data_IF_061921651937
#
_entry.id   IF_061921651937
#
_cell.length_a   1.000
_cell.length_b   1.000
_cell.length_c   1.000
_cell.angle_alpha   90.00
_cell.angle_beta   90.00
_cell.angle_gamma   90.00
#
_symmetry.space_group_name_H-M   'P 1'
#
loop_
_entity.id
_entity.type
_entity.pdbx_description
1 polymer ?
#
# COMPACT_ATOMS: atom_id res chain seq x y z
N UNK A 1 -53.54 65.64 -42.38
CA UNK A 1 -52.51 64.81 -42.77
C UNK A 1 -50.84 64.85 -42.15
N UNK A 2 -50.84 63.90 -41.21
CA UNK A 2 -49.40 64.39 -40.57
C UNK A 2 -49.18 62.97 -40.24
N UNK A 3 -47.77 62.56 -39.78
CA UNK A 3 -46.69 62.21 -40.84
C UNK A 3 -46.14 60.86 -40.18
N UNK A 4 -45.35 60.08 -41.70
CA UNK A 4 -44.67 58.88 -41.04
C UNK A 4 -43.74 58.96 -40.11
N UNK A 5 -43.48 58.01 -39.72
CA UNK A 5 -42.80 57.52 -38.69
C UNK A 5 -42.53 55.89 -38.57
N UNK A 6 -41.41 55.26 -38.21
CA UNK A 6 -39.69 55.04 -38.39
C UNK A 6 -39.65 53.13 -38.44
N UNK A 7 -38.21 53.30 -38.51
CA UNK A 7 -37.21 51.82 -37.75
C UNK A 7 -37.26 50.68 -37.95
N UNK A 8 -36.62 49.70 -38.09
CA UNK A 8 -35.84 49.42 -37.97
C UNK A 8 -35.36 48.15 -37.57
N UNK A 9 -35.02 46.68 -38.35
CA UNK A 9 -33.89 45.61 -37.96
C UNK A 9 -34.19 44.48 -37.31
N UNK A 10 -33.56 43.85 -36.84
CA UNK A 10 -32.87 42.61 -38.01
C UNK A 10 -32.98 41.04 -37.33
N UNK A 11 -32.97 40.02 -37.87
CA UNK A 11 -32.66 38.33 -37.75
C UNK A 11 -32.03 37.74 -38.02
N UNK A 12 -31.68 36.96 -37.46
CA UNK A 12 -30.55 35.73 -37.30
C UNK A 12 -29.39 35.99 -36.80
N UNK A 13 -28.73 35.12 -36.25
CA UNK A 13 -28.87 34.06 -35.28
C UNK A 13 -28.21 33.76 -34.41
N UNK A 14 -29.15 32.86 -33.51
CA UNK A 14 -28.12 32.42 -32.08
C UNK A 14 -27.43 30.81 -32.61
N UNK A 15 -25.93 31.00 -32.20
CA UNK A 15 -25.52 29.41 -32.15
C UNK A 15 -24.82 29.65 -31.07
N UNK A 16 -25.69 28.44 -29.98
CA UNK A 16 -25.41 28.18 -28.63
C UNK A 16 -24.50 27.31 -28.66
N UNK A 17 -23.10 27.39 -28.60
CA UNK A 17 -22.51 26.33 -28.47
C UNK A 17 -22.30 25.61 -26.79
N UNK A 18 -22.81 24.09 -26.72
CA UNK A 18 -22.79 23.82 -25.29
C UNK A 18 -20.94 22.96 -25.25
N UNK A 19 -20.61 23.01 -24.35
CA UNK A 19 -19.31 22.70 -24.44
C UNK A 19 -19.53 21.92 -22.77
N UNK A 20 -19.74 20.90 -23.26
CA UNK A 20 -20.14 19.80 -22.14
C UNK A 20 -18.51 19.14 -21.52
N UNK A 21 -17.95 19.81 -20.40
CA UNK A 21 -16.97 19.51 -19.65
C UNK A 21 -17.44 18.62 -19.16
N UNK A 22 -16.87 17.00 -19.55
CA UNK A 22 -17.05 15.92 -18.67
C UNK A 22 -15.98 16.02 -17.71
N UNK A 23 -15.60 16.46 -16.14
CA UNK A 23 -14.88 16.15 -15.83
C UNK A 23 -14.77 15.06 -14.72
N UNK A 24 -14.21 13.71 -15.06
CA UNK A 24 -13.85 12.28 -14.70
C UNK A 24 -13.31 12.66 -13.62
N UNK A 25 -13.74 12.62 -11.82
CA UNK A 25 -13.62 12.93 -10.74
C UNK A 25 -13.14 11.26 -10.91
N UNK A 26 -11.48 10.79 -11.18
CA UNK A 26 -11.29 9.30 -10.66
C UNK A 26 -11.17 9.18 -9.26
N UNK A 27 -12.33 8.65 -8.61
CA UNK A 27 -11.77 8.27 -7.57
C UNK A 27 -11.18 6.65 -7.69
N UNK A 28 -9.60 7.07 -7.43
CA UNK A 28 -9.16 5.52 -7.17
C UNK A 28 -8.89 4.62 -6.45
N UNK A 29 -10.03 3.81 -6.66
CA UNK A 29 -10.27 2.46 -5.88
C UNK A 29 -8.84 1.26 -6.14
N UNK A 30 -7.88 1.32 -5.61
CA UNK A 30 -6.92 0.39 -5.91
C UNK A 30 -7.11 -0.88 -6.16
N UNK A 31 -7.85 -1.27 -6.71
CA UNK A 31 -7.88 -3.06 -7.55
C UNK A 31 -6.89 -3.33 -7.99
N UNK A 32 -5.64 -3.80 -7.46
CA UNK A 32 -5.01 -5.04 -7.52
C UNK A 32 -4.13 -4.13 -8.11
N UNK A 33 -3.40 -3.21 -7.95
CA UNK A 33 -1.88 -2.72 -8.33
C UNK A 33 -1.08 -3.55 -9.29
N UNK A 34 -0.85 -3.80 -10.55
CA UNK A 34 0.01 -4.26 -11.23
C UNK A 34 1.44 -3.64 -10.95
N UNK A 35 2.24 -5.08 -9.86
CA UNK A 35 3.64 -4.53 -9.60
C UNK A 35 4.29 -4.49 -10.78
N UNK A 36 5.24 -3.49 -10.14
CA UNK A 36 7.02 -3.41 -10.84
C UNK A 36 7.83 -2.73 -9.82
N UNK A 37 9.13 -2.34 -10.42
CA UNK A 37 10.06 -1.85 -10.12
C UNK A 37 9.61 -0.02 -10.11
N UNK A 38 9.58 0.30 -8.64
CA UNK A 38 9.62 1.15 -8.26
C UNK A 38 7.95 1.91 -7.25
N UNK A 39 6.87 0.46 -7.51
CA UNK A 39 5.62 0.51 -7.24
C UNK A 39 5.92 0.97 -5.45
N UNK A 40 5.10 1.02 -4.68
CA UNK A 40 4.65 0.91 -2.94
C UNK A 40 3.81 0.80 -2.85
N UNK A 41 3.67 -0.43 -2.14
CA UNK A 41 2.95 -1.24 -1.07
C UNK A 41 2.58 -0.47 -0.22
N UNK A 42 1.34 -0.09 0.75
CA UNK A 42 0.81 0.22 1.77
C UNK A 42 0.74 -0.99 2.86
N UNK A 43 0.73 -1.41 4.05
CA UNK A 43 0.52 -1.99 4.96
C UNK A 43 -1.31 -2.07 4.53
N UNK A 44 -2.02 -3.18 4.50
CA UNK A 44 -3.27 -3.81 4.43
C UNK A 44 -4.06 -3.77 6.22
N UNK A 45 -2.90 -4.26 6.70
CA UNK A 45 -3.36 -4.81 8.06
C UNK A 45 -1.54 -4.50 9.07
N UNK A 46 -2.31 -4.46 10.67
CA UNK A 46 -0.91 -4.64 11.67
C UNK A 46 -1.76 -4.55 12.95
N UNK A 47 -1.00 -5.80 13.60
CA UNK A 47 -1.43 -6.19 15.13
C UNK A 47 -0.22 -6.55 15.65
N UNK A 48 -0.46 -6.98 16.75
CA UNK A 48 0.23 -7.39 18.07
C UNK A 48 0.02 -8.85 18.02
N UNK A 49 1.66 -9.68 18.01
CA UNK A 49 1.56 -11.12 17.89
C UNK A 49 2.24 -11.18 16.75
N UNK A 50 1.90 -12.70 16.62
CA UNK A 50 3.03 -13.61 15.30
C UNK A 50 1.44 -13.44 14.30
N UNK A 51 1.83 -13.79 13.25
CA UNK A 51 0.75 -14.04 12.09
C UNK A 51 -0.51 -14.74 12.57
N UNK A 52 -1.38 -14.78 12.43
CA UNK A 52 -2.81 -15.29 12.82
C UNK A 52 -2.91 -16.46 11.57
N UNK A 53 -3.41 -17.38 11.71
CA UNK A 53 -4.01 -18.75 11.53
C UNK A 53 -2.43 -19.64 11.12
N UNK A 54 -1.77 -18.90 11.51
CA UNK A 54 -0.46 -19.77 11.76
C UNK A 54 -0.15 -20.40 12.62
N UNK A 55 0.10 -21.98 12.61
CA UNK A 55 0.14 -22.90 13.84
C UNK A 55 1.56 -23.19 14.12
N UNK A 56 2.12 -23.09 15.47
CA UNK A 56 3.89 -24.00 15.93
C UNK A 56 4.69 -23.21 15.21
N UNK A 57 4.77 -22.20 14.88
CA UNK A 57 5.65 -20.92 14.61
C UNK A 57 7.01 -20.64 15.28
N UNK A 58 7.76 -21.19 14.86
CA UNK A 58 9.26 -21.04 15.83
C UNK A 58 8.81 -20.01 16.57
N UNK A 59 9.32 -19.77 18.24
CA UNK A 59 9.28 -18.96 19.03
C UNK A 59 10.30 -18.13 18.42
N UNK A 60 11.05 -16.98 18.50
CA UNK A 60 11.95 -15.93 18.32
C UNK A 60 12.58 -15.15 18.93
N UNK A 61 13.64 -15.55 20.03
CA UNK A 61 14.10 -15.02 21.49
C UNK A 61 15.20 -14.45 20.73
N UNK A 62 15.51 -14.22 19.98
CA UNK A 62 16.86 -13.47 19.71
C UNK A 62 16.27 -12.21 19.16
N UNK A 63 14.78 -12.08 18.70
CA UNK A 63 13.83 -10.71 18.43
C UNK A 63 14.54 -9.99 16.95
N UNK A 64 14.57 -11.40 16.17
CA UNK A 64 15.26 -10.80 14.60
C UNK A 64 13.33 -10.87 13.57
N UNK A 65 13.97 -10.02 12.88
CA UNK A 65 12.37 -9.65 11.73
C UNK A 65 12.21 -11.50 11.29
N UNK A 66 10.98 -11.66 11.11
CA UNK A 66 10.56 -12.70 10.02
C UNK A 66 9.73 -12.23 9.39
N UNK A 67 9.64 -13.39 8.51
CA UNK A 67 8.58 -13.05 6.87
C UNK A 67 8.17 -14.43 6.69
N UNK A 68 6.89 -14.02 6.52
CA UNK A 68 5.34 -15.39 6.29
C UNK A 68 4.90 -15.05 5.08
N UNK A 69 4.98 -16.07 4.31
CA UNK A 69 3.74 -16.16 3.19
C UNK A 69 2.30 -16.33 3.96
N UNK A 70 1.40 -15.45 3.11
CA UNK A 70 0.02 -15.64 4.18
C UNK A 70 -1.26 -15.98 3.11
N UNK A 71 -2.21 -16.34 2.92
CA UNK A 71 -3.18 -16.53 2.49
C UNK A 71 -2.42 -17.09 1.60
N UNK A 72 -2.31 -18.57 1.37
CA UNK A 72 -1.70 -19.26 -0.27
C UNK A 72 -0.69 -17.84 -1.13
N UNK A 73 0.01 -17.40 -0.08
CA UNK A 73 0.78 -16.34 -0.48
C UNK A 73 0.17 -14.96 -1.20
N UNK A 74 -1.11 -14.91 -1.36
CA UNK A 74 -1.69 -13.61 -1.79
C UNK A 74 -1.40 -12.40 -1.01
N UNK A 75 -0.42 -12.94 0.23
CA UNK A 75 0.14 -11.70 1.39
C UNK A 75 1.29 -12.24 1.38
N UNK A 76 2.61 -10.81 2.46
CA UNK A 76 3.30 -11.40 2.65
C UNK A 76 3.03 -10.85 4.25
N UNK A 77 3.62 -11.53 5.08
CA UNK A 77 3.32 -10.94 6.78
C UNK A 77 4.74 -10.34 7.03
N UNK A 78 5.13 -9.51 7.99
CA UNK A 78 6.34 -9.28 8.22
C UNK A 78 6.31 -9.10 9.87
N UNK A 79 6.89 -10.23 10.50
CA UNK A 79 6.46 -10.08 11.82
C UNK A 79 7.85 -9.37 12.24
N UNK A 80 7.88 -7.82 13.35
CA UNK A 80 9.23 -7.62 13.91
C UNK A 80 8.81 -7.58 15.50
N UNK A 81 9.99 -7.02 16.62
CA UNK A 81 10.02 -7.40 17.69
C UNK A 81 9.79 -6.01 18.82
N UNK A 82 9.00 -5.73 19.40
CA UNK A 82 9.32 -4.36 20.30
C UNK A 82 8.50 -4.38 21.25
N UNK A 83 8.68 -3.41 21.64
CA UNK A 83 7.54 -2.78 23.24
C UNK A 83 6.09 -3.18 22.72
N UNK A 84 5.42 -3.62 23.64
CA UNK A 84 3.83 -3.69 23.33
C UNK A 84 3.33 -2.19 23.10
N UNK A 85 4.28 -1.09 23.88
CA UNK A 85 3.17 -0.03 23.71
C UNK A 85 3.93 1.00 22.68
N UNK A 86 5.28 0.67 22.13
CA UNK A 86 5.92 0.69 21.19
C UNK A 86 6.32 0.11 20.33
N UNK A 87 5.59 -0.90 19.16
CA UNK A 87 5.71 -1.83 18.44
C UNK A 87 6.35 -0.85 17.26
N UNK A 88 7.51 -1.67 16.57
CA UNK A 88 7.77 -1.34 15.07
C UNK A 88 6.89 -1.97 14.41
N UNK A 89 6.69 -1.35 12.88
CA UNK A 89 5.54 -1.16 12.36
C UNK A 89 6.23 -1.26 11.08
N UNK A 90 5.75 -2.11 9.96
CA UNK A 90 6.45 -1.60 8.19
C UNK A 90 5.19 -1.16 7.67
N UNK A 91 5.71 0.41 7.44
CA UNK A 91 4.62 1.01 6.84
C UNK A 91 4.38 0.84 5.74
N UNK A 92 5.51 0.40 4.38
CA UNK A 92 5.31 0.12 3.57
C UNK A 92 6.44 -0.47 2.84
N UNK A 93 6.10 -1.42 1.75
CA UNK A 93 7.35 -1.98 0.74
C UNK A 93 7.35 -1.22 -0.38
N UNK A 94 8.84 -1.21 -0.93
CA UNK A 94 8.77 -0.58 -2.41
C UNK A 94 9.46 -1.55 -3.11
N UNK A 95 8.79 -2.09 -4.49
CA UNK A 95 9.33 -3.29 -5.08
C UNK A 95 10.69 -2.59 -5.98
N UNK A 96 11.74 -2.98 -5.82
CA UNK A 96 13.11 -3.01 -6.31
C UNK A 96 13.08 -3.76 -7.67
N UNK A 97 12.50 -4.91 -7.68
CA UNK A 97 12.24 -6.39 -8.64
C UNK A 97 11.23 -6.73 -8.46
N UNK A 98 11.07 -7.75 -9.12
CA UNK A 98 10.22 -8.55 -9.56
C UNK A 98 9.36 -9.60 -7.82
N UNK A 99 11.03 -10.10 -7.39
CA UNK A 99 10.95 -10.52 -6.11
C UNK A 99 11.64 -10.48 -5.10
N UNK A 100 12.06 -8.85 -5.31
CA UNK A 100 12.78 -7.48 -3.66
C UNK A 100 12.02 -6.97 -3.49
N UNK A 101 12.04 -6.32 -2.34
CA UNK A 101 11.12 -5.59 -1.96
C UNK A 101 12.41 -4.53 -0.94
N UNK A 102 12.02 -3.50 -0.66
CA UNK A 102 12.91 -2.39 0.37
C UNK A 102 11.60 -2.26 1.52
N UNK A 103 11.96 -2.22 2.66
CA UNK A 103 10.80 -2.18 3.64
C UNK A 103 11.18 -0.71 4.43
N UNK A 104 9.91 -0.16 4.92
CA UNK A 104 10.22 1.34 5.53
C UNK A 104 9.20 1.23 6.51
N UNK A 105 10.31 1.25 7.75
CA UNK A 105 9.74 1.25 8.96
C UNK A 105 8.89 2.43 9.03
N UNK A 106 7.42 2.59 10.05
CA UNK A 106 7.08 3.86 10.23
C UNK A 106 7.71 4.47 11.81
N UNK A 107 7.94 5.63 11.67
CA UNK A 107 8.78 6.34 13.10
C UNK A 107 7.44 5.88 14.42
N UNK A 108 8.50 5.60 14.99
CA UNK A 108 8.07 5.19 16.40
C UNK A 108 8.10 6.95 16.98
N UNK A 109 6.37 6.85 17.73
CA UNK A 109 6.41 8.32 18.46
C UNK A 109 7.32 8.32 19.77
N UNK A 110 7.88 9.51 20.05
CA UNK A 110 8.67 9.98 21.34
C UNK A 110 7.60 9.74 22.86
N UNK A 111 7.18 8.34 22.87
CA UNK A 111 6.20 8.32 24.25
C UNK A 111 7.08 7.43 24.94
N UNK A 112 6.66 7.21 26.24
CA UNK A 112 7.34 6.27 26.90
C UNK A 112 6.40 5.06 26.53
N UNK A 113 7.75 4.13 26.21
CA UNK A 113 7.21 2.35 25.97
C UNK A 113 7.95 1.33 27.07
N UNK A 114 6.85 0.54 27.26
CA UNK A 114 7.21 -0.67 28.22
C UNK A 114 8.49 -1.36 27.67
N UNK A 115 8.67 -2.41 28.87
CA UNK A 115 9.93 -2.99 28.49
C UNK A 115 9.95 -4.76 28.26
N UNK A 116 8.98 -4.85 27.54
CA UNK A 116 8.34 -6.24 27.16
C UNK A 116 8.88 -6.06 25.35
N UNK A 117 9.20 -7.53 25.21
CA UNK A 117 9.90 -7.72 23.71
C UNK A 117 8.61 -8.84 23.68
N UNK A 118 7.68 -8.41 22.44
CA UNK A 118 6.23 -9.02 21.51
C UNK A 118 6.47 -8.83 20.51
N UNK A 119 6.20 -9.41 19.65
CA UNK A 119 6.11 -9.64 18.18
C UNK A 119 4.84 -9.07 17.88
N UNK A 120 4.75 -8.52 16.85
CA UNK A 120 3.76 -7.48 15.84
C UNK A 120 4.03 -7.71 14.60
N UNK A 121 2.98 -8.13 13.72
CA UNK A 121 2.87 -8.24 12.53
C UNK A 121 2.47 -7.00 11.77
N UNK A 122 2.76 -7.05 10.52
CA UNK A 122 2.29 -6.16 9.28
C UNK A 122 2.25 -7.04 8.09
N UNK A 123 1.17 -6.80 7.36
CA UNK A 123 1.00 -7.43 6.43
C UNK A 123 0.59 -6.65 5.07
N UNK A 124 0.71 -7.36 4.15
CA UNK A 124 1.01 -6.44 2.56
C UNK A 124 0.57 -7.06 1.68
N UNK A 125 -0.45 -7.00 0.65
CA UNK A 125 -0.82 -7.39 -0.37
C UNK A 125 0.34 -7.87 -1.12
N UNK A 126 0.60 -9.42 -1.80
CA UNK A 126 1.74 -9.77 -2.49
C UNK A 126 1.57 -9.08 -4.00
N UNK A 127 2.41 -8.27 -4.65
CA UNK A 127 2.49 -8.13 -5.90
C UNK A 127 2.41 -8.80 -7.01
N UNK A 128 1.36 -8.66 -8.32
CA UNK A 128 1.02 -9.31 -9.42
C UNK A 128 2.40 -10.05 -10.25
N UNK A 129 3.47 -9.35 -10.01
CA UNK A 129 4.75 -9.45 -10.69
C UNK A 129 5.61 -10.25 -9.75
N UNK A 130 5.43 -10.44 -8.36
CA UNK A 130 5.81 -11.33 -7.36
C UNK A 130 5.88 -12.88 -8.05
N UNK A 131 6.66 -13.42 -7.98
CA UNK A 131 6.79 -14.85 -7.96
C UNK A 131 6.77 -15.84 -7.05
N UNK A 132 6.12 -16.45 -6.26
CA UNK A 132 5.61 -16.90 -4.81
C UNK A 132 6.57 -18.22 -4.84
N UNK A 133 6.64 -18.93 -5.95
CA UNK A 133 7.12 -20.09 -6.38
C UNK A 133 8.97 -19.76 -6.12
N UNK A 134 9.46 -18.73 -5.96
CA UNK A 134 10.95 -18.07 -6.18
C UNK A 134 11.30 -17.35 -4.22
N UNK A 135 12.59 -17.64 -3.99
CA UNK A 135 13.00 -17.09 -2.71
C UNK A 135 12.58 -15.10 -2.90
N UNK A 136 11.77 -14.26 -1.91
CA UNK A 136 11.90 -13.38 -2.16
C UNK A 136 12.97 -12.62 -1.37
N UNK A 137 13.33 -11.45 -2.07
CA UNK A 137 14.12 -10.77 -0.99
C UNK A 137 13.83 -9.49 -0.33
N UNK A 138 13.67 -9.13 1.07
CA UNK A 138 13.28 -8.17 1.28
C UNK A 138 14.01 -7.45 2.63
N UNK A 139 14.66 -6.11 2.27
CA UNK A 139 15.43 -5.00 3.23
C UNK A 139 14.70 -4.71 3.77
N UNK A 140 15.51 -4.46 5.19
CA UNK A 140 14.86 -3.85 6.27
C UNK A 140 15.93 -2.96 6.95
N UNK A 141 16.12 -1.70 7.13
CA UNK A 141 17.29 -1.29 7.72
C UNK A 141 18.55 -1.27 7.25
N UNK A 142 18.67 -1.86 5.29
CA UNK A 142 19.99 -2.16 5.14
C UNK A 142 20.14 -4.02 5.53
N UNK A 143 19.34 -4.55 6.09
CA UNK A 143 19.53 -5.89 6.22
C UNK A 143 18.26 -6.83 5.25
N UNK A 144 19.48 -7.53 4.56
CA UNK A 144 18.86 -8.61 3.44
C UNK A 144 18.26 -9.44 4.48
N UNK A 145 17.02 -9.94 4.16
CA UNK A 145 16.18 -10.66 4.57
C UNK A 145 15.47 -11.56 3.75
N UNK A 146 15.38 -12.93 3.62
CA UNK A 146 15.33 -13.63 2.86
C UNK A 146 13.68 -14.48 3.31
N UNK A 147 12.33 -14.71 2.88
CA UNK A 147 11.15 -15.32 2.29
C UNK A 147 11.51 -16.14 1.57
N UNK A 148 11.78 -17.24 1.89
CA UNK A 148 11.57 -18.27 1.01
C UNK A 148 10.57 -18.80 0.15
N UNK A 149 11.12 -19.63 -1.02
CA UNK A 149 9.78 -19.43 -2.14
C UNK A 149 8.62 -20.85 -1.60
N UNK A 150 7.68 -20.57 -1.68
CA UNK A 150 6.28 -20.88 -1.02
C UNK A 150 6.29 -22.35 -2.09
N UNK A 151 5.99 -23.35 -0.58
CA UNK A 151 5.58 -24.91 -1.36
C UNK A 151 4.67 -25.37 -1.50
#
# INVERSE_FOLDING_TARGET
>A
MTPSLRSLRPAAAVLLAASVALTISACASSEGGVGGAGSTISAEEDYAGLPEGMVGLPQNPSGEPQLYWLQDASQIGITLWGSSSCPPIVESLTQTSDNAFEATLQEIPAKPCTRDLVPHTTVFATPKSTTPSSDVTIVLDGTSLTLPAER
#
